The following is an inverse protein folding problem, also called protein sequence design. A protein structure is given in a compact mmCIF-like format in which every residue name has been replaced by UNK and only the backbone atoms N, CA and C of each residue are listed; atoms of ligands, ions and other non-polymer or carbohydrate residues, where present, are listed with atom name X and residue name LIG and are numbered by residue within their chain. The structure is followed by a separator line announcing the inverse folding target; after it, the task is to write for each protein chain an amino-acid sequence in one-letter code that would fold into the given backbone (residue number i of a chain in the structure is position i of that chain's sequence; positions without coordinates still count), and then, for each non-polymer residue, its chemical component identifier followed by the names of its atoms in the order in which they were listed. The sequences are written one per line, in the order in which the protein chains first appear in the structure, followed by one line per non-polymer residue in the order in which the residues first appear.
data_IF_239939843964
#
_entry.id   IF_239939843964
#
_cell.length_a   1.000
_cell.length_b   1.000
_cell.length_c   1.000
_cell.angle_alpha   90.00
_cell.angle_beta   90.00
_cell.angle_gamma   90.00
#
_symmetry.space_group_name_H-M   'P 1'
#
loop_
_entity.id
_entity.type
_entity.pdbx_description
1 polymer ?
#
# COMPACT_ATOMS: atom_id res chain seq x y z
N UNK A 1 5.95 -7.70 -17.53
CA UNK A 1 4.77 -6.54 -17.31
C UNK A 1 5.13 -5.17 -16.87
N UNK A 2 5.14 -4.30 -17.30
CA UNK A 2 5.69 -3.26 -16.33
C UNK A 2 4.71 -2.42 -15.94
N UNK A 3 4.54 -2.76 -14.42
CA UNK A 3 3.43 -1.83 -13.83
C UNK A 3 3.55 -0.18 -13.48
N UNK A 4 3.04 0.46 -13.89
CA UNK A 4 3.34 2.29 -13.42
C UNK A 4 2.69 2.60 -12.26
N UNK A 5 1.20 2.26 -12.03
CA UNK A 5 0.39 2.39 -11.36
C UNK A 5 -0.03 1.94 -10.52
N UNK A 6 -0.12 1.67 -8.66
CA UNK A 6 -0.89 0.78 -8.10
C UNK A 6 -2.34 1.40 -7.17
N UNK A 7 -2.89 1.28 -7.28
CA UNK A 7 -3.94 1.39 -5.72
C UNK A 7 -4.36 0.48 -4.67
N UNK A 8 -4.80 1.53 -3.56
CA UNK A 8 -4.69 0.11 -2.20
C UNK A 8 -5.73 0.69 -1.48
N UNK A 9 -6.82 -0.04 -0.89
CA UNK A 9 -7.67 0.34 -0.33
C UNK A 9 -7.26 0.54 1.54
N UNK A 10 -6.22 0.44 1.72
CA UNK A 10 -5.62 1.12 3.10
C UNK A 10 -4.49 2.22 2.88
N UNK A 11 -4.11 2.63 4.25
CA UNK A 11 -3.43 3.97 4.38
C UNK A 11 -2.11 3.98 3.85
N UNK A 12 -1.54 2.65 3.70
CA UNK A 12 -0.16 2.96 3.23
C UNK A 12 0.21 1.40 2.08
N UNK A 13 0.76 1.67 0.95
CA UNK A 13 1.52 0.15 0.25
C UNK A 13 2.28 -0.30 1.05
N UNK A 14 3.16 0.23 2.36
CA UNK A 14 3.93 -0.23 3.33
C UNK A 14 3.16 -0.83 5.18
N UNK A 15 3.25 -2.22 4.81
CA UNK A 15 3.31 -2.30 6.39
C UNK A 15 3.44 -1.61 7.70
N UNK A 16 2.27 -1.04 8.05
CA UNK A 16 3.20 -0.35 9.19
C UNK A 16 4.30 -0.67 10.33
N UNK A 17 4.42 -1.75 10.72
CA UNK A 17 5.14 -2.41 11.15
C UNK A 17 6.75 -2.55 10.50
N UNK A 18 6.51 -2.66 9.12
CA UNK A 18 7.77 -1.94 8.47
C UNK A 18 8.32 -0.71 8.00
N UNK A 19 7.71 -0.04 9.21
CA UNK A 19 8.25 1.41 9.00
C UNK A 19 8.19 2.19 10.17
N UNK A 20 8.91 3.39 10.75
CA UNK A 20 8.75 4.10 12.27
C UNK A 20 8.07 3.95 13.08
N UNK A 21 6.73 3.68 12.50
CA UNK A 21 5.76 2.85 13.27
C UNK A 21 6.06 1.86 14.59
N UNK A 22 6.51 0.95 13.77
CA UNK A 22 6.90 0.33 14.69
C UNK A 22 7.59 0.25 16.50
N UNK A 23 8.66 1.37 16.31
CA UNK A 23 8.84 2.51 17.40
C UNK A 23 8.19 3.02 18.58
N UNK A 24 7.20 4.06 17.70
CA UNK A 24 5.91 4.16 17.59
C UNK A 24 5.22 4.02 18.67
N UNK A 25 4.82 2.95 18.41
CA UNK A 25 3.57 1.68 18.98
C UNK A 25 4.28 0.63 19.26
N UNK A 26 5.29 0.33 20.16
CA UNK A 26 5.84 -0.90 20.52
C UNK A 26 4.48 -2.06 21.24
N UNK A 27 2.97 -1.54 21.74
CA UNK A 27 2.31 -2.79 22.29
C UNK A 27 1.58 -3.04 21.02
N UNK A 28 1.42 -2.37 19.70
CA UNK A 28 0.83 -2.54 18.25
C UNK A 28 1.62 -3.80 17.77
N UNK A 29 2.78 -3.51 17.90
CA UNK A 29 3.87 -4.33 17.15
C UNK A 29 4.15 -5.65 18.31
N UNK A 30 4.11 -5.85 19.37
CA UNK A 30 4.30 -6.72 19.77
C UNK A 30 2.89 -7.58 20.22
N UNK A 31 1.58 -6.85 19.74
CA UNK A 31 0.59 -7.62 19.51
C UNK A 31 0.59 -8.79 17.93
N UNK A 32 0.83 -7.39 17.17
CA UNK A 32 1.37 -8.22 15.49
C UNK A 32 2.55 -9.50 15.39
N UNK A 33 3.59 -8.97 16.76
CA UNK A 33 4.49 -10.37 16.69
C UNK A 33 3.90 -11.65 17.38
N UNK A 34 2.93 -11.54 18.48
CA UNK A 34 2.55 -12.30 19.26
C UNK A 34 1.29 -13.41 18.14
N UNK A 35 0.89 -12.74 17.29
CA UNK A 35 0.07 -12.85 16.65
C UNK A 35 0.90 -13.82 15.13
N UNK A 36 1.61 -13.55 14.62
CA UNK A 36 2.84 -13.87 13.45
C UNK A 36 3.03 -15.20 14.48
N UNK A 37 3.88 -14.73 15.79
CA UNK A 37 4.51 -16.52 15.82
C UNK A 37 3.63 -17.76 16.45
N UNK A 38 2.43 -16.99 16.49
CA UNK A 38 1.01 -17.68 16.87
C UNK A 38 0.31 -19.04 15.85
N UNK A 39 0.38 -17.92 14.45
CA UNK A 39 0.21 -18.36 13.39
C UNK A 39 1.30 -19.39 12.66
N UNK A 40 2.26 -19.02 12.38
CA UNK A 40 3.63 -19.48 11.96
C UNK A 40 5.09 -19.77 12.22
N UNK A 41 4.90 -19.58 13.97
CA UNK A 41 5.78 -20.05 14.73
C UNK A 41 7.25 -19.30 14.50
N UNK A 42 7.29 -18.29 13.72
CA UNK A 42 8.01 -17.20 13.87
C UNK A 42 8.06 -15.54 14.13
N UNK A 43 9.07 -15.22 14.87
CA UNK A 43 9.34 -13.94 14.88
C UNK A 43 8.98 -13.02 13.64
N UNK A 44 8.82 -11.24 13.86
CA UNK A 44 8.32 -10.68 12.81
C UNK A 44 9.59 -10.34 11.88
N UNK A 45 11.00 -9.98 12.41
CA UNK A 45 11.99 -10.61 11.92
C UNK A 45 12.88 -11.08 11.32
N UNK A 46 11.82 -12.51 11.49
CA UNK A 46 12.48 -13.54 10.89
C UNK A 46 11.72 -13.71 9.66
N UNK A 47 10.76 -13.17 9.67
CA UNK A 47 9.70 -13.67 8.35
C UNK A 47 10.16 -12.16 7.56
N UNK A 48 10.79 -11.07 8.15
CA UNK A 48 10.46 -9.75 7.46
C UNK A 48 11.40 -9.06 7.97
N UNK A 49 13.09 -9.32 7.80
CA UNK A 49 14.18 -8.83 8.12
C UNK A 49 14.03 -7.20 7.92
N UNK A 50 14.04 -6.54 9.13
CA UNK A 50 14.26 -4.79 9.29
C UNK A 50 14.80 -4.24 8.04
N UNK A 51 15.88 -4.41 7.71
CA UNK A 51 16.58 -3.44 6.45
C UNK A 51 16.36 -4.02 5.27
N UNK A 52 15.78 -5.24 4.99
CA UNK A 52 15.15 -5.61 3.61
C UNK A 52 13.69 -5.17 3.40
N UNK A 53 12.98 -5.31 4.54
CA UNK A 53 11.46 -4.80 3.83
C UNK A 53 11.07 -3.11 4.83
N UNK A 54 12.04 -2.53 5.05
CA UNK A 54 12.34 -1.36 5.74
C UNK A 54 11.39 -0.49 4.96
N UNK A 55 9.74 0.26 4.63
CA UNK A 55 9.41 1.06 3.53
C UNK A 55 9.95 0.77 2.51
N UNK A 56 9.28 -0.55 1.96
CA UNK A 56 10.19 -1.36 0.37
C UNK A 56 9.05 -0.92 -0.70
N UNK A 57 8.12 -0.73 -0.55
CA UNK A 57 7.64 0.04 -1.38
C UNK A 57 7.98 1.59 -1.83
N UNK A 58 8.09 2.47 -1.10
CA UNK A 58 8.81 3.31 -0.71
C UNK A 58 9.56 4.44 -1.15
N UNK A 59 10.79 3.09 -0.68
CA UNK A 59 12.38 3.16 -1.11
C UNK A 59 12.84 2.84 -2.12
N UNK A 60 12.12 1.37 -2.50
CA UNK A 60 12.45 0.89 -3.76
C UNK A 60 11.47 1.05 -4.96
N UNK A 61 10.48 1.02 -4.96
CA UNK A 61 9.59 0.88 -6.03
C UNK A 61 8.87 2.07 -6.18
N UNK A 62 8.54 3.08 -5.54
CA UNK A 62 8.24 4.46 -5.89
C UNK A 62 9.09 5.17 -7.12
N UNK A 63 10.75 5.05 -6.28
CA UNK A 63 11.98 5.84 -6.80
C UNK A 63 11.95 5.55 -8.07
N UNK A 64 11.72 4.04 -8.76
CA UNK A 64 11.64 3.38 -10.02
C UNK A 64 10.48 4.19 -10.96
N UNK A 65 9.66 4.95 -9.81
CA UNK A 65 8.34 5.34 -11.60
C UNK A 65 6.96 4.88 -11.31
N UNK A 66 7.11 3.80 -9.83
CA UNK A 66 5.82 3.39 -9.43
C UNK A 66 4.91 4.49 -8.76
N UNK A 67 3.70 4.79 -9.08
CA UNK A 67 2.89 5.93 -8.84
C UNK A 67 2.00 4.84 -7.91
N UNK A 68 1.21 5.48 -6.53
CA UNK A 68 0.14 4.63 -5.77
C UNK A 68 -0.53 5.63 -5.43
N UNK A 69 -1.28 5.21 -5.15
CA UNK A 69 -2.84 5.65 -4.86
C UNK A 69 -3.51 4.98 -3.36
N UNK A 70 -3.78 5.54 -2.27
CA UNK A 70 -4.35 4.85 -1.20
C UNK A 70 -5.36 5.47 -0.91
N UNK A 71 -5.97 4.57 0.20
CA UNK A 71 -7.24 4.79 0.78
C UNK A 71 -8.58 5.03 -0.20
N UNK A 72 -8.45 3.83 -1.21
CA UNK A 72 -9.65 3.79 -2.17
C UNK A 72 -10.54 3.08 -1.37
N UNK A 73 -11.87 3.75 -2.03
CA UNK A 73 -12.54 3.92 -1.35
C UNK A 73 -13.92 3.07 -2.54
N UNK A 74 -15.39 3.57 -1.67
CA UNK A 74 -16.21 4.01 -2.88
C UNK A 74 -16.68 2.42 -3.24
N UNK A 75 -16.90 2.18 -4.48
CA UNK A 75 -17.69 1.12 -5.30
C UNK A 75 -16.52 -0.04 -5.64
N UNK A 76 -15.49 0.07 -5.21
CA UNK A 76 -14.06 -0.84 -5.25
C UNK A 76 -14.30 -2.07 -5.51
N UNK A 77 -15.09 -2.70 -4.74
CA UNK A 77 -15.98 -4.10 -4.80
C UNK A 77 -16.31 -4.71 -6.19
N UNK A 78 -16.55 -3.58 -6.55
CA UNK A 78 -17.36 -4.00 -8.09
C UNK A 78 -16.38 -4.77 -8.90
N UNK A 79 -15.21 -4.42 -8.70
CA UNK A 79 -13.75 -4.04 -9.55
C UNK A 79 -13.09 -5.42 -9.61
N UNK A 80 -13.63 -6.21 -8.26
CA UNK A 80 -12.38 -7.54 -7.71
C UNK A 80 -12.64 -8.36 -9.28
N UNK A 81 -11.26 -9.31 -9.25
CA UNK A 81 -11.31 -9.93 -10.71
C UNK A 81 -11.56 -9.30 -12.00
N UNK A 82 -12.14 -8.33 -12.11
CA UNK A 82 -12.21 -7.49 -13.41
C UNK A 82 -11.03 -7.02 -13.72
N UNK A 83 -10.64 -6.81 -15.27
CA UNK A 83 -10.35 -5.89 -15.77
C UNK A 83 -10.85 -4.66 -16.61
N UNK A 84 -10.48 -4.21 -15.87
CA UNK A 84 -11.06 -2.15 -16.43
C UNK A 84 -10.19 -0.99 -16.70
N UNK A 85 -10.58 -0.20 -17.46
CA UNK A 85 -9.94 0.91 -17.36
C UNK A 85 -10.23 2.09 -16.21
N UNK A 86 -8.92 2.45 -15.82
CA UNK A 86 -8.98 3.42 -14.70
C UNK A 86 -8.38 4.39 -14.95
N UNK A 87 -9.12 5.61 -14.25
CA UNK A 87 -8.86 6.91 -14.05
C UNK A 87 -8.21 7.42 -13.11
N UNK A 88 -6.87 7.87 -12.86
CA UNK A 88 -6.47 8.56 -11.52
C UNK A 88 -6.65 10.42 -12.22
N UNK A 89 -7.07 11.02 -11.52
CA UNK A 89 -7.35 12.22 -11.69
C UNK A 89 -6.47 12.90 -10.36
N UNK A 90 -6.04 13.84 -10.49
CA UNK A 90 -5.11 14.20 -9.33
C UNK A 90 -5.70 15.90 -9.48
N UNK A 91 -5.57 16.98 -8.00
CA UNK A 91 -4.99 17.94 -8.58
C UNK A 91 -3.54 17.99 -9.14
N UNK A 92 -3.65 19.09 -9.98
CA UNK A 92 -2.30 20.00 -10.55
C UNK A 92 -1.73 20.73 -9.49
N UNK A 93 -0.84 20.50 -8.94
CA UNK A 93 -0.05 21.31 -7.57
C UNK A 93 1.39 21.34 -8.21
N UNK A 94 1.68 22.24 -7.18
CA UNK A 94 3.11 22.63 -7.37
C UNK A 94 4.08 22.26 -6.21
N UNK A 95 4.81 21.31 -6.50
CA UNK A 95 5.59 21.23 -5.09
C UNK A 95 4.97 20.21 -4.07
N UNK A 96 3.92 19.38 -4.41
CA UNK A 96 3.53 18.64 -3.45
C UNK A 96 4.02 16.66 -3.99
N UNK A 97 4.10 16.46 -2.80
CA UNK A 97 4.45 15.18 -2.68
C UNK A 97 3.29 14.39 -2.99
N UNK A 98 2.40 15.34 -2.54
CA UNK A 98 1.04 14.04 -2.58
C UNK A 98 -0.51 14.80 -2.78
N UNK A 99 -0.99 14.72 -3.27
CA UNK A 99 -2.81 15.12 -3.42
C UNK A 99 -3.81 14.48 -3.33
N UNK A 100 -4.98 14.96 -3.23
CA UNK A 100 -6.30 14.39 -3.31
C UNK A 100 -6.18 14.12 -5.16
N UNK A 101 -6.75 12.66 -5.04
CA UNK A 101 -7.63 12.31 -6.46
C UNK A 101 -8.89 11.81 -6.73
N UNK A 102 -9.43 11.97 -7.66
CA UNK A 102 -10.46 11.11 -8.08
C UNK A 102 -9.79 9.75 -8.87
N UNK A 103 -10.26 8.77 -8.28
CA UNK A 103 -10.47 7.87 -9.12
C UNK A 103 -11.81 7.02 -10.07
N UNK A 104 -11.31 6.68 -11.15
CA UNK A 104 -12.59 6.12 -11.53
C UNK A 104 -11.99 5.42 -12.10
N UNK A 105 -13.26 4.11 -12.02
CA UNK A 105 -12.93 2.95 -13.43
C UNK A 105 -14.39 2.87 -14.23
N UNK A 106 -13.70 2.52 -14.99
CA UNK A 106 -14.85 2.56 -16.50
C UNK A 106 -15.44 0.83 -16.66
N UNK A 107 -16.66 0.32 -16.64
CA UNK A 107 -16.62 -0.70 -17.00
C UNK A 107 -17.78 -0.53 -17.63
N UNK A 108 -17.41 -1.35 -19.20
CA UNK A 108 -18.08 -1.37 -19.97
C UNK A 108 -18.68 -2.52 -20.28
N UNK A 109 -19.87 -2.00 -20.40
CA UNK A 109 -20.97 -3.43 -20.51
C UNK A 109 -21.20 -4.01 -21.57
N UNK A 110 -20.64 -5.47 -21.84
CA UNK A 110 -20.87 -6.02 -22.73
C UNK A 110 -22.33 -5.75 -23.15
#
# INVERSE_FOLDING_TARGET
MKFKWIGVDCGSADHPMNTILRSWHPRLFAEAENKLKKDYGKSWDEMYPYEEYYQVMHLKLFPKGLIHAENLGGEIEKLNNKRTWVGCFVWRAIELESCIARIVAIDFKK
#
